data_IF_658019829005
#
_entry.id   IF_658019829005
#
_cell.length_a   1.000
_cell.length_b   1.000
_cell.length_c   1.000
_cell.angle_alpha   90.00
_cell.angle_beta   90.00
_cell.angle_gamma   90.00
#
_symmetry.space_group_name_H-M   'P 1'
#
loop_
_entity.id
_entity.type
_entity.pdbx_description
1 polymer ?
#
# COMPACT_ATOMS: atom_id res chain seq x y z
N UNK A 1 -62.84 201.25 57.96
CA UNK A 1 -62.99 201.02 59.44
C UNK A 1 -63.46 199.84 59.47
N UNK A 2 -62.82 199.41 60.83
CA UNK A 2 -63.09 197.96 61.36
C UNK A 2 -62.45 196.73 60.52
N UNK A 3 -61.94 196.01 61.85
CA UNK A 3 -61.07 194.93 62.28
C UNK A 3 -61.73 193.67 62.30
N UNK A 4 -61.18 192.61 62.14
CA UNK A 4 -61.20 190.97 62.58
C UNK A 4 -60.91 189.98 61.79
N UNK A 5 -59.95 188.70 61.75
CA UNK A 5 -59.43 187.99 62.86
C UNK A 5 -58.40 187.09 62.42
N UNK A 6 -57.61 186.69 62.23
CA UNK A 6 -56.48 185.33 61.85
C UNK A 6 -57.58 183.97 62.97
N UNK A 7 -57.33 182.53 62.63
CA UNK A 7 -56.70 181.12 62.83
C UNK A 7 -56.62 180.80 61.64
N UNK A 8 -55.41 180.03 61.61
CA UNK A 8 -54.80 178.86 60.74
C UNK A 8 -54.52 177.84 61.43
N UNK A 9 -55.12 176.25 60.73
CA UNK A 9 -54.78 175.04 60.95
C UNK A 9 -53.53 174.45 60.80
N UNK A 10 -52.74 173.74 61.42
CA UNK A 10 -51.55 173.03 61.58
C UNK A 10 -51.22 171.67 60.72
N UNK A 11 -50.41 171.30 59.73
CA UNK A 11 -49.56 170.78 59.25
C UNK A 11 -49.51 169.10 60.29
N UNK A 12 -49.09 169.19 61.84
CA UNK A 12 -49.07 168.15 62.13
C UNK A 12 -49.90 167.05 61.83
N UNK A 13 -51.65 167.00 62.34
CA UNK A 13 -52.12 166.21 62.19
C UNK A 13 -52.40 165.43 60.77
N UNK A 14 -51.62 166.16 59.44
CA UNK A 14 -51.74 165.34 58.23
C UNK A 14 -50.58 164.63 58.31
N UNK A 15 -49.51 164.31 58.85
CA UNK A 15 -48.39 164.11 58.81
C UNK A 15 -49.06 162.43 59.54
N UNK A 16 -49.62 162.51 60.57
CA UNK A 16 -50.00 161.60 61.65
C UNK A 16 -50.95 160.22 60.60
N UNK A 17 -51.89 161.02 60.41
CA UNK A 17 -52.67 160.20 59.37
C UNK A 17 -52.11 159.23 58.55
N UNK A 18 -51.18 160.10 57.96
CA UNK A 18 -50.12 159.25 56.30
C UNK A 18 -49.27 158.38 57.31
N UNK A 19 -48.79 158.49 57.93
CA UNK A 19 -47.93 157.61 59.17
C UNK A 19 -48.52 155.87 59.44
N UNK A 20 -50.04 156.49 60.09
CA UNK A 20 -51.26 155.37 60.60
C UNK A 20 -51.41 154.45 59.39
N UNK A 21 -52.01 155.35 57.92
CA UNK A 21 -52.23 154.14 57.27
C UNK A 21 -50.59 153.76 56.37
N UNK A 22 -49.56 154.63 56.19
CA UNK A 22 -48.64 153.68 55.41
C UNK A 22 -47.97 152.18 56.92
N UNK A 23 -48.28 152.09 58.23
CA UNK A 23 -47.78 151.41 58.96
C UNK A 23 -48.93 150.26 58.61
N UNK A 24 -50.10 150.45 58.45
CA UNK A 24 -51.59 149.27 58.55
C UNK A 24 -51.12 149.16 57.15
N UNK A 25 -50.83 149.42 56.19
CA UNK A 25 -51.14 148.80 55.21
C UNK A 25 -49.40 148.34 54.66
N UNK A 26 -48.18 148.63 55.27
CA UNK A 26 -46.98 147.80 55.55
C UNK A 26 -46.98 146.47 56.55
N UNK A 27 -48.32 146.48 57.20
CA UNK A 27 -48.53 144.95 58.22
C UNK A 27 -48.91 143.77 57.39
N UNK A 28 -49.97 144.46 57.16
CA UNK A 28 -51.06 143.58 55.70
C UNK A 28 -50.16 143.40 54.64
N UNK A 29 -49.30 143.98 54.58
CA UNK A 29 -48.27 143.05 52.76
C UNK A 29 -47.46 142.39 53.77
N UNK A 30 -46.48 142.86 54.58
CA UNK A 30 -46.03 141.52 55.70
C UNK A 30 -46.17 140.12 55.88
N UNK A 31 -47.86 140.30 56.39
CA UNK A 31 -48.57 139.07 56.89
C UNK A 31 -48.99 138.33 55.39
N UNK A 32 -49.37 139.16 54.14
CA UNK A 32 -49.66 138.46 52.89
C UNK A 32 -48.13 137.55 52.51
N UNK A 33 -46.92 138.33 52.44
CA UNK A 33 -45.74 137.50 52.02
C UNK A 33 -45.05 136.34 53.03
N UNK A 34 -45.40 136.32 54.20
CA UNK A 34 -45.33 135.55 55.29
C UNK A 34 -45.72 134.53 55.08
N UNK A 35 -47.28 134.66 54.56
CA UNK A 35 -48.27 133.58 54.48
C UNK A 35 -47.79 132.96 53.23
N UNK A 36 -47.64 133.49 52.03
CA UNK A 36 -47.07 132.82 50.68
C UNK A 36 -45.78 132.77 50.83
N UNK A 37 -44.73 132.31 51.61
CA UNK A 37 -43.52 132.03 52.18
C UNK A 37 -43.78 130.87 52.23
N UNK A 38 -44.83 130.79 53.67
CA UNK A 38 -44.85 129.30 54.25
C UNK A 38 -45.84 128.60 53.20
N UNK A 39 -47.00 128.96 52.50
CA UNK A 39 -47.17 127.90 51.68
C UNK A 39 -46.00 127.77 50.50
N UNK A 40 -45.48 128.28 50.37
CA UNK A 40 -43.96 127.89 49.35
C UNK A 40 -43.00 127.05 49.81
N UNK A 41 -43.07 126.86 51.23
CA UNK A 41 -42.47 125.98 51.93
C UNK A 41 -42.94 124.44 52.18
N UNK A 42 -44.29 124.69 52.72
CA UNK A 42 -45.11 123.67 52.59
C UNK A 42 -45.04 122.93 51.33
N UNK A 43 -45.27 123.78 49.76
CA UNK A 43 -45.42 123.03 48.64
C UNK A 43 -44.23 122.02 48.42
N UNK A 44 -42.94 123.08 48.41
CA UNK A 44 -41.81 122.26 48.63
C UNK A 44 -41.33 120.45 48.76
N UNK A 45 -41.56 121.39 50.59
CA UNK A 45 -41.56 120.28 51.52
C UNK A 45 -42.39 118.96 50.98
N UNK A 46 -43.94 119.59 50.54
CA UNK A 46 -44.57 117.96 50.05
C UNK A 46 -44.07 117.26 48.84
N UNK A 47 -43.76 118.36 47.74
CA UNK A 47 -42.97 117.88 46.52
C UNK A 47 -41.75 117.16 46.94
N UNK A 48 -41.00 117.47 47.90
CA UNK A 48 -39.72 116.57 48.45
C UNK A 48 -39.90 115.15 48.69
N UNK A 49 -41.09 115.19 49.75
CA UNK A 49 -41.92 114.04 50.32
C UNK A 49 -41.98 113.01 48.91
N UNK A 50 -43.15 113.91 48.24
CA UNK A 50 -43.47 113.14 47.08
C UNK A 50 -42.46 112.51 45.87
N UNK A 51 -41.41 113.46 45.82
CA UNK A 51 -40.35 112.93 45.21
C UNK A 51 -39.54 111.69 45.58
N UNK A 52 -39.37 112.01 47.02
CA UNK A 52 -38.35 110.55 47.82
C UNK A 52 -39.66 109.61 48.07
N UNK A 53 -41.05 109.64 48.08
CA UNK A 53 -41.70 108.09 47.67
C UNK A 53 -41.88 108.08 46.45
N UNK A 54 -41.31 108.62 45.70
CA UNK A 54 -41.25 108.24 43.72
C UNK A 54 -39.64 107.68 43.52
N UNK A 55 -38.54 108.38 44.06
CA UNK A 55 -36.95 107.52 43.20
C UNK A 55 -36.68 108.03 45.15
N UNK A 56 -35.97 107.22 45.03
CA UNK A 56 -34.68 107.15 46.57
C UNK A 56 -33.23 107.85 45.75
N UNK A 57 -32.58 108.23 46.24
CA UNK A 57 -31.42 108.85 46.41
C UNK A 57 -30.46 108.02 45.31
N UNK A 58 -30.48 106.35 45.93
CA UNK A 58 -29.68 105.49 45.15
C UNK A 58 -30.21 105.33 43.66
N UNK A 59 -31.10 105.59 43.52
CA UNK A 59 -31.82 105.42 41.95
C UNK A 59 -31.85 106.42 41.26
N UNK A 60 -31.25 107.34 41.47
CA UNK A 60 -31.11 108.68 40.25
C UNK A 60 -29.89 108.17 39.57
N UNK A 61 -28.74 107.77 39.81
CA UNK A 61 -27.77 107.42 39.57
C UNK A 61 -28.21 105.91 38.59
N UNK A 62 -29.22 105.11 38.34
CA UNK A 62 -29.89 103.99 37.57
C UNK A 62 -30.78 105.06 36.56
N UNK A 63 -31.50 105.76 36.82
CA UNK A 63 -32.46 106.17 35.52
C UNK A 63 -32.03 106.63 34.01
N UNK A 64 -31.45 105.59 33.01
CA UNK A 64 -31.74 105.90 31.63
C UNK A 64 -33.40 105.96 31.51
N UNK A 65 -34.38 105.61 32.50
CA UNK A 65 -35.69 105.75 31.82
C UNK A 65 -36.22 107.42 32.62
N UNK A 66 -35.26 107.67 33.50
CA UNK A 66 -35.88 109.81 33.60
C UNK A 66 -35.53 110.32 32.83
N UNK A 67 -34.50 109.96 32.19
CA UNK A 67 -34.10 110.78 30.97
C UNK A 67 -35.05 110.69 29.38
N UNK A 68 -35.65 109.59 29.49
CA UNK A 68 -36.92 109.32 28.50
C UNK A 68 -37.80 110.31 28.61
N UNK A 69 -38.25 110.13 29.79
CA UNK A 69 -39.87 110.59 30.13
C UNK A 69 -39.76 111.96 30.18
N UNK A 70 -40.62 112.83 28.99
CA UNK A 70 -40.68 114.31 29.07
C UNK A 70 -42.06 115.22 29.14
N UNK A 71 -42.02 115.91 29.34
CA UNK A 71 -43.59 116.83 29.27
C UNK A 71 -44.63 116.45 28.31
N UNK A 72 -44.11 115.49 26.92
CA UNK A 72 -44.83 115.31 25.90
C UNK A 72 -44.43 113.91 25.60
N UNK A 73 -44.20 113.02 26.53
CA UNK A 73 -43.73 111.44 26.23
C UNK A 73 -44.04 110.74 27.34
N UNK A 74 -44.08 109.50 27.11
CA UNK A 74 -44.66 108.69 28.11
C UNK A 74 -44.20 108.62 29.55
N UNK A 75 -45.43 108.70 30.42
CA UNK A 75 -44.61 108.55 31.97
C UNK A 75 -44.24 107.68 32.30
N UNK A 76 -43.34 107.81 33.70
CA UNK A 76 -42.39 107.00 34.13
C UNK A 76 -43.09 105.41 33.92
N UNK A 77 -44.56 105.96 34.61
CA UNK A 77 -45.35 104.39 34.81
C UNK A 77 -45.65 103.98 33.68
N UNK A 78 -45.56 104.49 32.34
CA UNK A 78 -46.37 104.34 31.13
C UNK A 78 -44.95 103.37 30.45
N UNK A 79 -43.51 103.72 30.88
CA UNK A 79 -42.40 103.18 30.79
C UNK A 79 -42.09 101.72 31.32
N UNK A 80 -42.43 101.63 32.76
CA UNK A 80 -42.31 101.03 33.50
C UNK A 80 -43.05 99.69 33.35
N UNK A 81 -44.55 100.30 33.17
CA UNK A 81 -45.86 99.26 32.62
C UNK A 81 -45.20 98.28 31.01
N UNK A 82 -44.60 99.04 29.71
CA UNK A 82 -43.92 98.87 28.67
C UNK A 82 -42.77 98.05 28.65
N UNK A 83 -41.99 97.88 30.00
CA UNK A 83 -40.96 97.25 30.02
C UNK A 83 -41.66 96.24 31.11
N UNK A 84 -42.08 96.23 32.09
CA UNK A 84 -43.02 94.83 32.57
C UNK A 84 -43.94 94.35 31.50
N UNK A 85 -44.49 94.67 31.03
CA UNK A 85 -45.45 94.00 29.58
C UNK A 85 -43.90 93.14 28.48
N UNK A 86 -43.57 93.87 28.16
CA UNK A 86 -42.32 93.39 27.14
C UNK A 86 -41.92 92.16 28.24
N UNK A 87 -41.30 92.23 29.54
CA UNK A 87 -40.79 91.14 30.02
C UNK A 87 -41.61 90.21 30.20
N UNK A 88 -42.61 90.00 31.01
CA UNK A 88 -43.88 89.54 31.00
C UNK A 88 -44.54 88.66 29.60
N UNK A 89 -44.30 89.07 28.59
CA UNK A 89 -44.14 88.34 27.40
C UNK A 89 -43.46 87.42 26.70
N UNK A 90 -42.59 87.80 27.14
CA UNK A 90 -41.29 87.10 26.66
C UNK A 90 -40.85 85.82 27.81
N UNK A 91 -41.60 86.00 29.41
CA UNK A 91 -41.29 85.01 30.36
C UNK A 91 -42.29 83.81 30.16
N UNK A 92 -43.51 84.45 29.89
CA UNK A 92 -44.75 83.86 30.10
C UNK A 92 -45.69 83.89 29.06
N UNK A 93 -45.46 84.30 28.15
CA UNK A 93 -46.17 84.58 26.88
C UNK A 93 -47.50 85.66 27.17
N UNK A 94 -47.87 85.85 28.31
CA UNK A 94 -48.83 87.04 28.61
C UNK A 94 -48.62 88.25 29.40
N UNK A 95 -49.07 89.64 28.16
CA UNK A 95 -48.22 90.75 28.94
C UNK A 95 -49.15 91.59 30.18
N UNK A 96 -50.12 90.99 30.50
CA UNK A 96 -50.80 91.47 31.42
C UNK A 96 -50.67 90.75 33.01
N UNK A 97 -49.40 89.72 32.90
CA UNK A 97 -48.75 89.04 34.12
C UNK A 97 -48.27 89.87 34.43
N UNK A 98 -48.33 89.68 36.20
CA UNK A 98 -47.33 90.72 36.85
C UNK A 98 -46.49 89.51 37.96
N UNK A 99 -45.37 90.01 38.05
CA UNK A 99 -44.55 89.38 38.71
C UNK A 99 -44.47 88.04 39.29
N UNK A 100 -45.42 88.28 40.51
CA UNK A 100 -46.19 87.05 40.76
C UNK A 100 -46.43 85.59 40.30
N UNK A 101 -47.48 86.39 38.70
CA UNK A 101 -48.03 85.40 38.10
C UNK A 101 -46.79 84.78 37.31
N UNK A 102 -45.78 85.45 37.11
CA UNK A 102 -44.75 84.66 35.79
C UNK A 102 -43.93 83.40 36.94
N UNK A 103 -43.47 84.11 38.66
CA UNK A 103 -43.41 83.08 38.93
C UNK A 103 -44.03 81.95 38.91
N UNK A 104 -45.48 82.10 39.45
CA UNK A 104 -46.33 80.73 39.98
C UNK A 104 -46.76 79.93 38.42
N UNK A 105 -46.36 80.82 37.29
CA UNK A 105 -46.61 80.13 36.19
C UNK A 105 -44.76 79.00 35.66
N UNK A 106 -43.92 79.62 36.51
CA UNK A 106 -42.74 78.83 35.83
C UNK A 106 -42.55 78.03 37.23
N UNK A 107 -42.84 78.13 38.11
CA UNK A 107 -43.09 77.25 39.37
C UNK A 107 -43.94 75.74 39.12
N UNK A 108 -45.13 75.98 38.29
CA UNK A 108 -46.08 74.96 38.10
C UNK A 108 -45.48 74.40 36.40
N UNK A 109 -44.64 75.24 35.45
CA UNK A 109 -43.56 74.29 34.64
C UNK A 109 -43.04 73.32 35.55
N UNK A 110 -42.37 74.02 35.96
CA UNK A 110 -40.70 72.94 37.00
C UNK A 110 -41.66 71.69 37.26
N UNK A 111 -42.44 71.51 38.15
CA UNK A 111 -43.49 70.92 38.70
C UNK A 111 -43.94 69.99 37.69
N UNK A 112 -44.29 69.88 36.46
CA UNK A 112 -44.87 69.43 35.35
C UNK A 112 -43.57 68.83 34.72
N UNK A 113 -42.45 69.55 34.58
CA UNK A 113 -40.95 68.56 33.80
C UNK A 113 -40.35 67.77 34.86
N UNK A 114 -40.72 68.04 36.10
CA UNK A 114 -40.34 67.34 37.15
C UNK A 114 -40.79 65.97 37.33
N UNK A 115 -42.73 65.76 37.28
CA UNK A 115 -43.71 64.43 36.93
C UNK A 115 -42.98 63.75 35.68
N UNK A 116 -43.13 64.66 34.71
CA UNK A 116 -43.13 63.75 33.15
C UNK A 116 -41.85 62.94 33.47
N UNK A 117 -40.82 63.00 33.94
CA UNK A 117 -39.43 62.10 34.00
C UNK A 117 -38.61 61.99 32.64
N UNK A 118 -38.97 62.70 32.08
CA UNK A 118 -38.61 62.86 30.58
C UNK A 118 -37.20 63.38 30.53
N UNK A 119 -37.04 64.94 31.17
CA UNK A 119 -36.09 65.58 31.78
C UNK A 119 -35.32 64.32 32.64
N UNK A 120 -33.69 63.92 32.47
CA UNK A 120 -32.56 62.92 33.13
C UNK A 120 -32.40 63.55 34.27
N UNK A 121 -32.39 65.22 34.13
CA UNK A 121 -31.93 65.77 35.46
C UNK A 121 -32.72 67.61 35.40
N UNK A 122 -33.79 67.17 35.95
CA UNK A 122 -35.14 68.80 35.81
C UNK A 122 -34.45 69.63 36.88
N UNK A 123 -33.00 69.70 37.72
CA UNK A 123 -33.14 70.75 38.74
C UNK A 123 -32.22 71.35 38.02
N UNK A 124 -30.74 71.08 37.13
CA UNK A 124 -30.42 72.23 36.08
C UNK A 124 -31.01 73.02 35.49
N UNK A 125 -32.46 73.06 35.84
CA UNK A 125 -33.22 74.57 35.03
C UNK A 125 -33.84 75.01 36.15
N UNK A 126 -33.89 74.85 37.79
CA UNK A 126 -34.58 75.29 38.37
C UNK A 126 -34.16 76.68 38.72
N UNK A 127 -32.49 77.27 38.62
CA UNK A 127 -32.23 78.93 38.67
C UNK A 127 -31.96 79.29 37.54
N UNK A 128 -32.47 78.51 36.42
CA UNK A 128 -31.40 79.36 35.01
C UNK A 128 -32.64 80.25 34.76
N UNK A 129 -32.28 81.30 33.98
CA UNK A 129 -32.46 82.80 33.17
C UNK A 129 -33.32 82.21 31.84
N UNK A 130 -34.32 82.49 31.10
CA UNK A 130 -34.34 82.10 30.20
C UNK A 130 -33.55 81.77 29.09
N UNK A 131 -32.78 82.79 28.97
CA UNK A 131 -31.93 82.28 27.66
C UNK A 131 -30.95 81.40 28.25
N UNK A 132 -30.23 81.20 29.62
CA UNK A 132 -29.80 80.01 29.63
C UNK A 132 -30.28 78.71 29.66
N UNK A 133 -31.77 78.60 30.15
CA UNK A 133 -32.49 77.74 29.57
C UNK A 133 -32.71 76.92 28.65
N UNK A 134 -32.45 78.19 27.19
CA UNK A 134 -32.90 77.98 26.33
C UNK A 134 -31.73 77.23 25.29
N UNK A 135 -30.24 77.88 25.87
CA UNK A 135 -29.10 77.33 25.41
C UNK A 135 -29.16 76.02 26.08
N UNK A 136 -29.22 75.71 27.14
CA UNK A 136 -29.42 74.28 27.59
C UNK A 136 -30.09 73.36 27.14
N UNK A 137 -32.06 73.79 26.42
CA UNK A 137 -32.65 72.95 26.28
C UNK A 137 -31.50 72.70 24.20
N UNK A 138 -30.92 73.21 23.80
CA UNK A 138 -30.56 73.58 22.56
C UNK A 138 -29.18 72.44 22.88
N UNK A 139 -28.19 72.67 23.75
CA UNK A 139 -27.28 71.67 24.09
C UNK A 139 -27.47 70.13 24.34
N UNK A 140 -28.90 70.04 24.89
CA UNK A 140 -29.62 68.67 24.93
C UNK A 140 -29.78 68.20 23.95
N UNK A 141 -30.55 68.47 22.88
CA UNK A 141 -31.10 68.43 21.87
C UNK A 141 -29.98 67.76 20.67
N UNK A 142 -29.46 68.98 20.53
CA UNK A 142 -27.76 68.88 19.95
C UNK A 142 -27.19 67.30 20.43
N UNK A 143 -27.35 66.86 21.89
CA UNK A 143 -26.18 65.78 22.22
C UNK A 143 -27.67 64.60 21.58
N UNK A 144 -28.76 64.66 22.08
CA UNK A 144 -29.61 63.58 21.63
C UNK A 144 -29.58 63.38 20.29
N UNK A 145 -29.37 64.32 19.31
CA UNK A 145 -29.93 64.27 17.99
C UNK A 145 -28.80 63.76 17.54
N UNK A 146 -27.20 63.79 17.99
CA UNK A 146 -26.08 62.81 17.99
C UNK A 146 -26.03 61.67 18.12
N UNK A 147 -26.73 61.79 19.38
CA UNK A 147 -26.71 60.18 19.55
C UNK A 147 -27.65 59.09 19.26
N UNK A 148 -29.07 59.36 18.74
CA UNK A 148 -29.50 58.97 17.60
C UNK A 148 -29.16 58.56 16.37
N UNK A 149 -28.15 59.89 16.01
CA UNK A 149 -27.65 59.63 14.80
C UNK A 149 -26.64 58.27 14.89
N UNK A 150 -26.10 58.33 15.92
CA UNK A 150 -24.50 57.22 16.24
C UNK A 150 -26.28 55.90 16.51
N UNK A 151 -26.84 55.73 17.10
CA UNK A 151 -27.71 54.38 17.36
C UNK A 151 -28.44 53.90 15.97
N UNK A 152 -28.67 55.07 14.86
CA UNK A 152 -28.88 54.49 13.57
C UNK A 152 -28.05 54.21 12.76
N UNK A 153 -26.65 54.67 12.95
CA UNK A 153 -25.69 54.03 12.15
C UNK A 153 -24.81 52.46 12.86
N UNK A 154 -25.48 52.54 13.81
CA UNK A 154 -24.93 50.94 14.63
C UNK A 154 -26.22 50.04 13.86
N UNK A 155 -27.54 50.43 14.41
CA UNK A 155 -28.29 49.67 13.66
C UNK A 155 -28.53 49.28 12.42
N UNK A 156 -27.90 49.73 11.70
CA UNK A 156 -27.77 49.65 9.95
C UNK A 156 -26.20 49.02 10.15
N UNK A 157 -25.34 49.06 10.83
CA UNK A 157 -23.97 48.20 10.62
C UNK A 157 -24.75 46.91 11.02
N UNK A 158 -25.72 46.92 12.21
CA UNK A 158 -25.95 45.83 12.40
C UNK A 158 -26.66 44.96 11.55
N UNK A 159 -27.57 45.45 11.39
CA UNK A 159 -28.54 44.84 10.10
C UNK A 159 -27.37 44.57 9.00
N UNK A 160 -26.44 45.39 8.46
CA UNK A 160 -25.64 44.49 7.48
C UNK A 160 -24.60 43.42 7.89
N UNK A 161 -24.23 43.49 8.70
CA UNK A 161 -23.49 42.32 9.98
C UNK A 161 -25.15 41.19 9.75
N UNK A 162 -25.94 41.04 10.08
CA UNK A 162 -26.73 40.35 10.40
C UNK A 162 -26.93 39.81 8.94
N UNK A 163 -27.20 40.38 7.62
CA UNK A 163 -27.56 40.28 6.34
C UNK A 163 -26.49 39.74 6.03
N UNK A 164 -25.01 40.17 5.99
CA UNK A 164 -23.77 39.34 5.43
C UNK A 164 -24.16 37.76 6.48
N UNK A 165 -24.05 37.67 7.63
CA UNK A 165 -23.94 36.79 7.82
C UNK A 165 -25.21 35.23 7.81
N UNK A 166 -26.26 35.78 7.28
CA UNK A 166 -27.16 35.25 6.95
C UNK A 166 -26.87 34.71 5.39
N UNK A 167 -26.16 35.51 4.82
CA UNK A 167 -25.58 35.33 2.81
C UNK A 167 -24.58 33.79 3.19
N UNK A 168 -23.48 34.27 4.19
CA UNK A 168 -22.74 33.40 4.75
C UNK A 168 -23.20 31.65 4.79
N UNK A 169 -23.82 31.49 6.20
CA UNK A 169 -24.74 31.13 6.67
C UNK A 169 -25.27 30.02 5.12
N UNK A 170 -25.77 30.82 4.81
CA UNK A 170 -26.41 30.07 3.20
C UNK A 170 -25.83 29.30 2.17
N UNK A 171 -24.63 30.22 1.68
CA UNK A 171 -23.50 29.77 1.26
C UNK A 171 -22.50 28.66 1.88
N UNK A 172 -23.08 28.55 2.74
CA UNK A 172 -22.04 27.15 3.73
C UNK A 172 -23.61 25.88 3.35
N UNK A 173 -24.85 26.32 3.82
CA UNK A 173 -25.70 25.19 3.92
C UNK A 173 -25.64 24.78 2.05
N UNK A 174 -25.89 25.79 1.33
CA UNK A 174 -25.54 25.13 -0.46
C UNK A 174 -24.48 24.44 -0.54
N UNK A 175 -23.17 24.91 0.24
CA UNK A 175 -21.67 24.01 -0.04
C UNK A 175 -22.18 23.03 -0.04
N UNK A 176 -22.62 22.75 1.65
CA UNK A 176 -22.51 20.95 1.98
C UNK A 176 -23.45 20.27 1.71
N UNK A 177 -25.19 20.40 1.38
CA UNK A 177 -26.23 20.16 0.38
C UNK A 177 -25.13 19.98 -1.10
N UNK A 178 -24.15 20.26 -1.69
CA UNK A 178 -23.64 19.51 -2.58
C UNK A 178 -22.59 19.35 -2.48
N UNK A 179 -21.77 18.77 -1.52
CA UNK A 179 -20.91 17.97 -0.50
C UNK A 179 -22.08 16.80 -0.84
N UNK A 180 -23.01 16.95 0.17
CA UNK A 180 -23.72 15.66 0.66
C UNK A 180 -24.35 14.86 -0.78
N UNK A 181 -24.61 15.62 -1.55
CA UNK A 181 -25.33 15.04 -3.16
C UNK A 181 -24.35 14.58 -3.38
N UNK A 182 -22.92 14.76 -4.17
CA UNK A 182 -21.92 14.84 -4.52
C UNK A 182 -21.69 13.13 -4.06
N UNK A 183 -21.43 12.91 -2.39
CA UNK A 183 -20.97 11.90 -1.57
C UNK A 183 -22.25 10.75 -1.81
N UNK A 184 -23.46 11.18 -1.34
CA UNK A 184 -24.28 9.94 -1.81
C UNK A 184 -24.14 9.58 -3.55
N UNK A 185 -23.19 10.23 -4.36
CA UNK A 185 -23.36 10.02 -5.67
C UNK A 185 -22.40 9.31 -5.98
N UNK A 186 -21.37 9.52 -5.09
CA UNK A 186 -20.19 8.14 -5.06
C UNK A 186 -20.21 7.08 -4.63
N UNK A 187 -21.05 7.36 -3.69
CA UNK A 187 -21.81 6.05 -2.11
C UNK A 187 -22.33 5.03 -3.49
N UNK A 188 -23.77 5.56 -4.14
CA UNK A 188 -24.23 4.92 -5.18
C UNK A 188 -23.21 4.50 -6.30
N UNK A 189 -22.62 5.09 -6.82
CA UNK A 189 -21.46 4.76 -7.70
C UNK A 189 -20.51 3.39 -7.17
N UNK A 190 -19.94 3.92 -5.91
CA UNK A 190 -19.29 2.24 -5.42
C UNK A 190 -20.08 1.41 -4.91
N UNK A 191 -21.26 1.15 -4.37
CA UNK A 191 -22.47 0.11 -4.71
C UNK A 191 -22.57 -0.17 -5.80
N UNK A 192 -22.91 -0.13 -6.81
CA UNK A 192 -23.02 -0.21 -8.29
C UNK A 192 -21.88 -1.52 -8.91
N UNK A 193 -20.39 -0.34 -8.43
CA UNK A 193 -19.12 -1.26 -9.16
C UNK A 193 -18.96 -2.14 -7.77
N UNK A 194 -19.11 -2.31 -6.67
CA UNK A 194 -19.30 -3.62 -6.07
C UNK A 194 -20.34 -4.43 -6.62
N UNK A 195 -21.38 -4.24 -6.38
CA UNK A 195 -22.26 -5.37 -7.27
C UNK A 195 -21.98 -5.89 -8.10
N UNK A 196 -21.25 -5.50 -9.43
CA UNK A 196 -20.82 -5.32 -10.31
C UNK A 196 -19.70 -6.50 -10.32
N UNK A 197 -18.74 -5.97 -9.66
CA UNK A 197 -17.38 -7.19 -9.30
C UNK A 197 -17.97 -8.11 -8.20
N UNK A 198 -19.04 -8.35 -7.84
CA UNK A 198 -19.41 -9.25 -6.87
C UNK A 198 -20.31 -10.54 -7.77
N UNK A 199 -21.24 -9.51 -9.04
CA UNK A 199 -21.14 -10.28 -10.15
C UNK A 199 -20.31 -10.92 -10.68
N UNK A 200 -19.61 -10.38 -11.07
CA UNK A 200 -18.70 -10.54 -12.00
C UNK A 200 -17.34 -12.12 -11.42
N UNK A 201 -17.19 -11.73 -10.04
CA UNK A 201 -16.42 -13.05 -9.67
C UNK A 201 -17.15 -14.44 -9.06
N UNK A 202 -18.69 -13.78 -8.91
CA UNK A 202 -19.43 -15.22 -8.72
C UNK A 202 -19.49 -15.69 -10.02
N UNK A 203 -19.47 -15.41 -11.13
CA UNK A 203 -19.68 -16.00 -12.65
C UNK A 203 -18.73 -16.10 -13.21
N UNK A 204 -17.31 -15.86 -12.61
CA UNK A 204 -15.78 -16.57 -12.80
C UNK A 204 -15.59 -17.74 -11.79
N UNK A 205 -16.30 -17.54 -10.84
CA UNK A 205 -16.37 -18.88 -9.81
C UNK A 205 -16.81 -20.04 -10.02
N UNK A 206 -18.25 -19.60 -11.02
CA UNK A 206 -19.18 -20.67 -11.21
C UNK A 206 -19.11 -20.90 -12.23
N UNK A 207 -17.64 -20.88 -13.35
CA UNK A 207 -17.02 -20.61 -14.89
C UNK A 207 -16.21 -22.30 -14.25
N UNK A 208 -14.91 -21.92 -13.30
CA UNK A 208 -14.01 -22.25 -12.63
C UNK A 208 -14.66 -24.08 -12.26
N UNK A 209 -15.57 -23.47 -11.41
CA UNK A 209 -16.41 -25.02 -10.53
C UNK A 209 -16.82 -26.09 -11.79
N UNK A 210 -16.79 -25.50 -12.62
CA UNK A 210 -17.81 -25.61 -13.80
C UNK A 210 -16.67 -26.96 -14.81
N UNK A 211 -15.81 -25.99 -15.36
CA UNK A 211 -14.44 -26.36 -15.92
C UNK A 211 -13.30 -27.51 -15.22
N UNK A 212 -13.85 -27.13 -14.15
CA UNK A 212 -12.45 -28.48 -12.78
C UNK A 212 -13.30 -29.56 -12.87
N UNK A 213 -14.99 -29.60 -12.48
CA UNK A 213 -15.64 -30.78 -12.57
C UNK A 213 -15.73 -31.43 -14.22
N UNK A 214 -16.08 -31.00 -15.11
CA UNK A 214 -15.70 -31.22 -16.68
C UNK A 214 -14.26 -31.85 -17.02
N UNK A 215 -13.03 -31.21 -16.24
CA UNK A 215 -11.95 -31.50 -16.24
C UNK A 215 -11.77 -32.78 -15.43
N UNK A 216 -12.18 -33.08 -14.17
CA UNK A 216 -12.65 -34.12 -13.57
C UNK A 216 -13.32 -35.22 -14.73
N UNK A 217 -14.34 -34.72 -14.82
CA UNK A 217 -14.96 -36.23 -15.79
C UNK A 217 -14.19 -36.62 -16.90
N UNK A 218 -13.60 -35.30 -17.44
CA UNK A 218 -13.14 -35.91 -18.84
C UNK A 218 -11.60 -36.93 -17.94
N UNK A 219 -10.87 -36.51 -17.13
CA UNK A 219 -9.30 -37.38 -16.71
C UNK A 219 -10.07 -38.66 -16.11
N UNK A 220 -11.06 -38.78 -15.13
CA UNK A 220 -11.97 -39.75 -15.28
C UNK A 220 -12.36 -40.78 -16.50
N UNK A 221 -13.18 -40.28 -17.49
CA UNK A 221 -12.86 -41.17 -18.55
C UNK A 221 -12.13 -41.59 -19.16
N UNK A 222 -10.45 -40.24 -19.20
CA UNK A 222 -9.41 -41.38 -19.91
C UNK A 222 -8.82 -42.09 -19.23
N UNK A 223 -8.57 -42.02 -17.71
CA UNK A 223 -8.49 -43.20 -16.86
C UNK A 223 -9.05 -44.29 -17.12
N UNK A 224 -10.39 -44.66 -17.22
CA UNK A 224 -11.37 -45.49 -17.44
C UNK A 224 -10.80 -46.35 -18.81
N UNK A 225 -10.97 -45.96 -19.99
CA UNK A 225 -10.20 -45.68 -21.24
C UNK A 225 -8.99 -46.53 -21.35
N UNK A 226 -8.24 -45.73 -20.72
CA UNK A 226 -6.45 -46.23 -20.98
C UNK A 226 -6.74 -47.86 -19.95
N UNK A 227 -7.53 -47.38 -18.70
CA UNK A 227 -7.22 -48.89 -18.16
C UNK A 227 -8.14 -50.36 -18.71
N UNK A 228 -9.43 -50.04 -19.73
CA UNK A 228 -10.07 -50.71 -20.20
C UNK A 228 -8.91 -51.20 -21.57
N UNK A 229 -7.92 -50.23 -22.35
CA UNK A 229 -7.17 -50.52 -23.25
C UNK A 229 -5.98 -51.67 -22.19
N UNK A 230 -5.78 -51.34 -21.32
CA UNK A 230 -4.39 -51.76 -20.77
C UNK A 230 -4.82 -53.06 -20.69
N UNK A 231 -6.07 -53.76 -20.36
CA UNK A 231 -6.95 -54.88 -19.71
C UNK A 231 -6.71 -55.63 -20.92
N UNK A 232 -7.56 -55.21 -22.20
CA UNK A 232 -7.34 -55.24 -24.03
C UNK A 232 -6.21 -55.82 -24.29
N UNK A 233 -4.79 -54.82 -23.84
CA UNK A 233 -3.53 -55.37 -24.46
C UNK A 233 -3.01 -56.50 -23.47
N UNK A 234 -3.34 -56.79 -21.98
CA UNK A 234 -2.94 -58.01 -21.23
C UNK A 234 -3.32 -59.27 -21.64
N UNK A 235 -4.48 -59.08 -22.30
CA UNK A 235 -5.30 -60.68 -22.54
C UNK A 235 -4.59 -60.95 -23.47
N UNK A 236 -4.83 -60.18 -24.49
CA UNK A 236 -3.88 -60.16 -26.62
C UNK A 236 -2.59 -60.71 -26.10
N UNK A 237 -1.59 -60.09 -25.06
CA UNK A 237 -0.28 -60.49 -24.90
C UNK A 237 -0.30 -61.69 -23.97
N UNK A 238 -0.86 -62.00 -23.46
CA UNK A 238 -0.86 -63.55 -22.80
C UNK A 238 -1.52 -64.67 -23.79
N UNK A 239 -2.66 -64.00 -24.75
CA UNK A 239 -2.85 -64.85 -26.02
C UNK A 239 -2.27 -64.73 -26.67
N UNK A 240 -1.01 -63.91 -26.96
CA UNK A 240 -0.08 -63.96 -27.93
C UNK A 240 1.16 -65.02 -27.38
N UNK A 241 1.47 -64.96 -26.16
CA UNK A 241 2.37 -65.70 -25.64
C UNK A 241 1.76 -66.94 -25.33
N UNK A 242 0.73 -67.30 -25.18
CA UNK A 242 0.27 -68.72 -25.33
C UNK A 242 0.37 -69.04 -26.88
N UNK A 243 0.11 -68.58 -27.57
CA UNK A 243 0.34 -68.93 -28.89
C UNK A 243 1.83 -69.17 -29.35
N UNK A 244 3.03 -68.09 -28.78
CA UNK A 244 4.13 -68.06 -28.99
C UNK A 244 4.61 -69.49 -28.35
N UNK A 245 4.45 -69.99 -27.23
CA UNK A 245 4.67 -70.75 -26.36
C UNK A 245 4.40 -72.19 -27.40
N UNK A 246 3.46 -72.29 -27.75
CA UNK A 246 2.67 -73.67 -28.60
C UNK A 246 3.45 -73.40 -30.00
N UNK A 247 4.01 -72.23 -30.02
CA UNK A 247 4.62 -72.47 -31.71
C UNK A 247 5.91 -72.91 -31.28
N UNK A 248 6.54 -72.63 -30.27
CA UNK A 248 7.82 -73.02 -29.82
C UNK A 248 8.51 -73.83 -28.93
N UNK A 249 6.80 -74.77 -29.05
CA UNK A 249 6.62 -76.01 -28.38
C UNK A 249 6.69 -77.04 -29.88
N UNK A 250 6.14 -76.79 -30.36
CA UNK A 250 5.91 -76.89 -31.99
C UNK A 250 7.20 -77.14 -32.39
N UNK A 251 8.00 -76.09 -32.85
CA UNK A 251 9.38 -75.81 -33.26
C UNK A 251 10.60 -76.30 -32.15
N UNK A 252 10.35 -76.56 -31.05
CA UNK A 252 11.24 -76.96 -29.84
C UNK A 252 11.36 -78.75 -30.26
N UNK A 253 9.79 -79.21 -30.70
CA UNK A 253 10.42 -80.73 -30.88
C UNK A 253 10.25 -80.74 -32.41
N UNK A 254 10.70 -79.69 -33.14
CA UNK A 254 11.52 -80.22 -34.29
C UNK A 254 12.54 -79.47 -34.31
N UNK A 255 12.77 -79.01 -33.48
CA UNK A 255 14.37 -78.53 -33.35
C UNK A 255 15.05 -79.00 -31.50
N UNK A 256 16.21 -79.73 -31.83
CA UNK A 256 16.47 -80.30 -30.84
C UNK A 256 17.26 -79.09 -29.97
N UNK A 257 16.33 -78.47 -29.05
CA UNK A 257 17.09 -77.39 -28.32
C UNK A 257 18.76 -78.20 -27.73
N UNK A 258 19.59 -77.57 -27.79
CA UNK A 258 20.79 -78.03 -26.97
C UNK A 258 20.26 -77.48 -25.33
N UNK A 259 20.43 -78.74 -24.51
CA UNK A 259 20.20 -78.30 -22.95
C UNK A 259 21.34 -77.53 -22.22
N UNK A 260 20.90 -76.26 -21.24
CA UNK A 260 21.61 -75.26 -20.28
C UNK A 260 23.09 -76.10 -20.48
N UNK A 261 23.88 -75.59 -20.91
CA UNK A 261 25.55 -75.64 -20.92
C UNK A 261 26.04 -77.26 -21.42
N UNK A 262 25.25 -77.86 -22.54
CA UNK A 262 25.60 -78.93 -23.25
C UNK A 262 26.93 -78.64 -24.66
N UNK A 263 26.70 -77.71 -25.18
CA UNK A 263 27.25 -76.58 -25.96
C UNK A 263 28.82 -76.62 -26.14
N UNK A 264 29.20 -76.09 -24.61
CA UNK A 264 30.23 -75.24 -24.29
C UNK A 264 31.37 -76.36 -23.47
N UNK A 265 30.30 -77.72 -23.02
CA UNK A 265 30.82 -78.68 -22.16
C UNK A 265 31.21 -79.62 -23.37
N UNK A 266 30.61 -80.08 -24.72
CA UNK A 266 30.70 -80.50 -25.90
C UNK A 266 32.29 -80.34 -26.74
N UNK A 267 33.34 -81.43 -26.81
CA UNK A 267 34.45 -81.54 -26.73
C UNK A 267 34.07 -81.27 -28.26
N UNK A 268 34.79 -80.13 -28.91
CA UNK A 268 34.87 -79.85 -30.35
C UNK A 268 35.85 -81.17 -31.10
N UNK A 269 36.99 -81.82 -30.58
CA UNK A 269 37.97 -82.63 -31.34
C UNK A 269 38.42 -83.31 -30.20
N UNK A 270 39.72 -84.33 -30.77
CA UNK A 270 40.57 -84.27 -30.05
C UNK A 270 42.06 -84.56 -30.16
N UNK A 271 42.60 -84.72 -29.69
CA UNK A 271 44.04 -84.69 -30.20
C UNK A 271 44.51 -86.01 -30.74
N UNK A 272 44.94 -86.05 -31.50
CA UNK A 272 45.67 -87.41 -33.02
C UNK A 272 46.22 -88.13 -32.29
N UNK A 273 47.64 -86.83 -32.24
CA UNK A 273 49.01 -87.53 -32.03
C UNK A 273 49.79 -86.23 -30.79
N UNK A 274 50.38 -86.62 -29.89
CA UNK A 274 51.53 -85.84 -29.23
C UNK A 274 52.56 -86.04 -29.55
N UNK A 275 53.97 -85.07 -29.54
CA UNK A 275 54.76 -85.84 -30.14
C UNK A 275 55.66 -85.90 -28.78
N UNK A 276 56.24 -86.57 -28.57
CA UNK A 276 56.88 -86.52 -27.43
C UNK A 276 58.06 -85.64 -27.26
N UNK A 277 58.56 -84.61 -26.76
CA UNK A 277 59.84 -83.84 -27.01
C UNK A 277 59.50 -82.81 -27.61
N UNK A 278 58.41 -82.52 -29.07
CA UNK A 278 58.75 -81.77 -29.41
C UNK A 278 57.12 -80.53 -28.79
N UNK A 279 57.24 -78.93 -28.65
CA UNK A 279 55.91 -78.52 -28.89
C UNK A 279 55.03 -78.63 -29.53
N UNK A 280 54.87 -79.74 -30.39
CA UNK A 280 53.68 -79.75 -31.70
C UNK A 280 52.64 -80.93 -31.35
N UNK A 281 51.56 -80.69 -31.19
CA UNK A 281 50.44 -81.66 -31.34
C UNK A 281 49.32 -81.63 -32.42
N UNK A 282 49.05 -82.75 -32.86
CA UNK A 282 48.24 -82.94 -34.08
C UNK A 282 46.68 -83.37 -33.41
N UNK A 283 45.68 -82.29 -34.47
CA UNK A 283 44.60 -82.77 -34.03
C UNK A 283 43.45 -82.71 -35.13
N UNK A 284 42.61 -83.31 -34.68
CA UNK A 284 41.39 -84.44 -35.74
C UNK A 284 40.09 -83.11 -35.98
N UNK A 285 40.93 -81.79 -36.07
CA UNK A 285 40.36 -80.53 -36.89
C UNK A 285 41.13 -80.23 -37.99
N UNK A 286 40.40 -79.64 -38.91
CA UNK A 286 40.87 -79.07 -40.45
C UNK A 286 40.38 -77.78 -40.64
N UNK A 287 41.01 -77.70 -42.17
CA UNK A 287 40.23 -76.77 -42.96
C UNK A 287 39.03 -77.13 -43.14
N UNK A 288 38.17 -77.96 -43.63
CA UNK A 288 37.21 -78.60 -43.36
C UNK A 288 35.98 -78.08 -42.80
N UNK A 289 36.34 -78.25 -41.38
CA UNK A 289 36.20 -77.30 -40.06
C UNK A 289 35.83 -76.36 -39.52
N UNK A 290 36.42 -75.17 -40.74
CA UNK A 290 36.12 -73.81 -40.50
C UNK A 290 37.59 -73.27 -39.32
N UNK A 291 38.30 -74.06 -39.27
CA UNK A 291 39.72 -73.99 -38.64
C UNK A 291 40.44 -72.65 -39.22
N UNK A 292 40.87 -71.39 -38.15
CA UNK A 292 41.46 -70.39 -38.45
C UNK A 292 43.11 -70.54 -37.49
N UNK A 293 44.15 -70.10 -38.42
CA UNK A 293 45.49 -69.62 -38.23
C UNK A 293 45.37 -69.31 -36.97
N UNK A 294 46.00 -69.13 -35.68
CA UNK A 294 45.79 -68.63 -34.81
C UNK A 294 45.61 -69.12 -33.55
N UNK A 295 43.89 -69.54 -34.01
CA UNK A 295 43.10 -70.42 -33.14
C UNK A 295 43.46 -70.90 -31.57
N UNK A 296 42.71 -70.64 -30.24
CA UNK A 296 43.69 -71.73 -29.41
C UNK A 296 42.78 -72.76 -28.94
N UNK A 297 43.13 -73.73 -28.43
CA UNK A 297 42.28 -74.93 -27.58
C UNK A 297 42.58 -75.34 -26.80
N UNK A 298 41.42 -75.35 -25.70
CA UNK A 298 41.97 -75.92 -24.14
C UNK A 298 42.07 -77.51 -24.41
N UNK A 299 42.53 -78.24 -23.56
CA UNK A 299 43.22 -79.28 -23.66
C UNK A 299 42.26 -79.91 -22.51
N UNK A 300 41.60 -81.23 -22.84
CA UNK A 300 40.57 -81.80 -21.97
C UNK A 300 41.53 -82.95 -21.48
N UNK A 301 41.22 -84.16 -20.32
CA UNK A 301 41.70 -85.39 -20.26
C UNK A 301 40.45 -86.21 -20.97
N UNK A 302 41.21 -86.78 -21.75
CA UNK A 302 39.50 -87.66 -22.03
C UNK A 302 38.70 -89.13 -21.28
N UNK A 303 39.24 -88.85 -19.58
CA UNK A 303 38.46 -89.86 -18.84
C UNK A 303 36.93 -88.52 -18.17
N UNK A 304 37.70 -87.50 -17.64
CA UNK A 304 36.74 -86.95 -17.61
C UNK A 304 35.52 -85.53 -17.97
N UNK A 305 35.78 -85.78 -19.47
CA UNK A 305 35.31 -84.62 -20.15
C UNK A 305 35.55 -82.81 -19.71
N UNK A 306 34.58 -82.11 -20.26
CA UNK A 306 35.19 -80.08 -19.68
C UNK A 306 34.71 -80.48 -18.79
N UNK A 307 35.42 -79.91 -17.72
CA UNK A 307 34.88 -79.52 -16.29
C UNK A 307 33.95 -78.16 -16.41
N UNK A 308 33.19 -78.29 -15.43
CA UNK A 308 32.51 -77.08 -15.26
C UNK A 308 32.77 -75.62 -15.27
N UNK A 309 34.04 -75.75 -14.32
CA UNK A 309 34.92 -74.24 -14.18
C UNK A 309 35.94 -74.14 -15.32
N UNK A 310 36.12 -75.29 -16.29
CA UNK A 310 36.60 -75.05 -17.79
C UNK A 310 38.10 -74.99 -17.66
N UNK A 311 38.80 -75.05 -16.49
CA UNK A 311 40.41 -75.38 -16.44
C UNK A 311 40.76 -76.49 -17.54
N UNK A 312 41.61 -76.52 -18.05
CA UNK A 312 42.19 -76.92 -19.05
C UNK A 312 43.62 -77.66 -18.37
N UNK A 313 43.96 -78.71 -19.09
CA UNK A 313 45.21 -79.40 -18.84
C UNK A 313 46.40 -78.89 -19.31
N UNK A 314 46.24 -78.46 -20.67
CA UNK A 314 47.30 -77.85 -21.40
C UNK A 314 46.43 -76.72 -22.35
N UNK A 315 47.05 -76.10 -23.10
CA UNK A 315 46.81 -75.15 -24.56
C UNK A 315 47.19 -75.34 -25.53
N UNK A 316 46.70 -75.04 -26.46
CA UNK A 316 47.49 -75.41 -27.92
C UNK A 316 46.86 -74.29 -28.80
N UNK A 317 47.86 -73.91 -30.24
CA UNK A 317 47.82 -73.15 -30.45
C UNK A 317 47.86 -73.24 -32.42
N UNK A 318 46.70 -73.67 -33.39
CA UNK A 318 46.81 -73.68 -34.30
C UNK A 318 47.85 -72.98 -35.12
N UNK A 319 49.04 -73.86 -35.62
CA UNK A 319 49.92 -72.76 -36.12
C UNK A 319 50.02 -73.42 -37.52
N UNK A 320 49.68 -74.69 -38.35
CA UNK A 320 49.28 -75.06 -39.72
C UNK A 320 48.39 -75.70 -40.05
N UNK A 321 47.21 -75.44 -40.76
CA UNK A 321 46.08 -76.48 -41.21
C UNK A 321 46.15 -77.09 -42.29
N UNK A 322 45.81 -78.49 -42.16
CA UNK A 322 45.88 -79.53 -43.40
C UNK A 322 44.23 -78.98 -43.54
N UNK A 323 43.66 -80.13 -44.47
CA UNK A 323 42.44 -80.56 -44.77
C UNK A 323 41.52 -81.16 -44.18
N UNK A 324 42.24 -82.03 -42.94
CA UNK A 324 41.50 -82.67 -41.66
C UNK A 324 42.10 -83.04 -40.53
N UNK A 325 42.98 -82.07 -40.59
CA UNK A 325 43.84 -82.18 -39.38
C UNK A 325 44.66 -80.61 -39.06
N UNK A 326 44.94 -80.32 -38.24
CA UNK A 326 45.86 -79.39 -37.96
C UNK A 326 47.04 -79.79 -36.63
N UNK A 327 48.32 -78.90 -37.11
CA UNK A 327 49.37 -78.81 -36.31
C UNK A 327 49.20 -77.57 -35.42
N UNK A 328 49.09 -78.24 -33.96
CA UNK A 328 49.17 -76.84 -33.36
C UNK A 328 50.67 -77.25 -32.20
N UNK A 329 51.09 -75.89 -32.03
CA UNK A 329 51.81 -75.65 -31.12
C UNK A 329 51.83 -75.23 -29.26
N UNK A 330 52.12 -76.40 -28.54
CA UNK A 330 51.45 -76.12 -27.20
C UNK A 330 51.92 -75.11 -26.75
N UNK A 331 51.31 -74.21 -25.78
CA UNK A 331 51.50 -72.72 -25.47
C UNK A 331 51.77 -73.03 -24.15
N UNK A 332 50.94 -73.83 -23.35
CA UNK A 332 51.27 -74.08 -22.05
C UNK A 332 50.86 -75.31 -21.57
N UNK A 333 51.41 -76.09 -20.35
CA UNK A 333 51.04 -77.34 -19.39
C UNK A 333 50.95 -77.21 -18.50
N UNK A 334 49.65 -77.64 -17.24
CA UNK A 334 49.52 -77.38 -16.19
C UNK A 334 50.56 -78.31 -15.48
N UNK A 335 50.94 -77.93 -14.44
CA UNK A 335 51.50 -78.44 -14.02
C UNK A 335 51.29 -79.89 -13.12
N UNK A 336 52.04 -81.14 -13.28
CA UNK A 336 51.79 -82.87 -13.58
C UNK A 336 51.07 -83.39 -14.25
N UNK A 337 50.89 -82.34 -15.43
CA UNK A 337 49.81 -82.71 -16.50
C UNK A 337 50.61 -83.11 -17.70
N UNK A 338 49.96 -84.23 -18.71
CA UNK A 338 50.80 -84.21 -19.96
C UNK A 338 49.27 -84.56 -20.73
N UNK A 339 50.23 -83.92 -21.89
CA UNK A 339 48.85 -83.95 -23.59
C UNK A 339 49.45 -85.48 -23.80
N UNK A 340 48.21 -86.22 -23.89
CA UNK A 340 48.11 -88.22 -24.31
C UNK A 340 47.37 -87.78 -25.49
N UNK A 341 47.66 -88.98 -26.44
CA UNK A 341 46.72 -89.36 -27.16
C UNK A 341 45.18 -89.60 -27.01
N UNK A 342 44.18 -88.80 -27.44
CA UNK A 342 42.92 -89.67 -27.61
C UNK A 342 42.04 -87.90 -26.56
N UNK A 343 43.18 -87.03 -25.99
CA UNK A 343 43.08 -86.00 -24.89
C UNK A 343 41.61 -84.90 -25.41
N UNK A 344 41.03 -84.60 -25.24
CA UNK A 344 39.73 -83.83 -26.05
C UNK A 344 40.18 -82.87 -25.82
N UNK A 345 39.69 -81.80 -27.37
CA UNK A 345 40.25 -80.31 -27.12
C UNK A 345 38.61 -79.71 -27.11
N UNK A 346 38.46 -78.54 -26.92
CA UNK A 346 37.19 -77.73 -27.07
C UNK A 346 37.93 -75.90 -27.03
N UNK A 347 37.08 -75.06 -27.67
CA UNK A 347 36.88 -73.90 -27.63
C UNK A 347 35.37 -73.64 -27.87
N UNK A 348 34.80 -72.71 -26.29
CA UNK A 348 33.58 -71.99 -26.38
C UNK A 348 33.06 -71.53 -27.63
N UNK A 349 33.80 -71.13 -28.50
CA UNK A 349 33.34 -69.99 -29.61
C UNK A 349 33.81 -70.68 -30.85
N UNK A 350 34.21 -71.66 -30.77
CA UNK A 350 34.08 -72.22 -32.09
C UNK A 350 33.35 -73.65 -32.57
N UNK A 351 32.80 -73.24 -33.27
CA UNK A 351 31.55 -74.25 -33.71
C UNK A 351 31.93 -74.58 -35.42
N UNK A 352 32.08 -75.98 -35.72
CA UNK A 352 32.51 -76.19 -37.06
C UNK A 352 31.58 -75.83 -37.96
N UNK A 353 30.44 -75.87 -37.51
CA UNK A 353 29.18 -76.13 -38.81
C UNK A 353 28.58 -74.30 -39.00
N UNK A 354 28.91 -73.36 -38.58
CA UNK A 354 28.78 -71.78 -38.43
C UNK A 354 29.38 -71.34 -37.89
N UNK A 355 29.67 -69.97 -37.60
CA UNK A 355 29.70 -68.78 -36.62
C UNK A 355 28.84 -68.57 -35.46
N UNK A 356 29.46 -68.72 -33.87
CA UNK A 356 28.27 -68.08 -32.84
C UNK A 356 28.66 -66.77 -33.15
N UNK A 357 27.53 -66.63 -32.07
CA UNK A 357 26.59 -65.48 -32.31
C UNK A 357 26.69 -65.15 -30.56
N UNK A 358 27.22 -64.06 -29.96
CA UNK A 358 27.47 -63.32 -28.54
C UNK A 358 27.16 -62.26 -28.51
N UNK A 359 26.61 -61.76 -26.94
CA UNK A 359 26.56 -60.74 -26.55
C UNK A 359 27.37 -60.72 -25.46
N UNK A 360 27.90 -59.48 -25.76
CA UNK A 360 29.00 -58.82 -24.10
C UNK A 360 28.71 -57.68 -23.63
N UNK A 361 28.02 -58.50 -22.11
CA UNK A 361 27.79 -56.88 -20.90
C UNK A 361 28.80 -57.33 -20.16
N UNK A 362 28.94 -55.93 -19.48
CA UNK A 362 29.34 -55.63 -18.26
C UNK A 362 31.14 -55.29 -18.25
N UNK A 363 32.05 -55.29 -16.94
CA UNK A 363 33.26 -54.21 -17.39
C UNK A 363 34.17 -55.90 -17.20
N UNK A 364 34.92 -55.79 -17.16
CA UNK A 364 36.25 -57.02 -17.58
C UNK A 364 37.54 -56.27 -17.13
N UNK A 365 38.32 -57.12 -16.98
CA UNK A 365 39.16 -57.58 -16.12
C UNK A 365 40.23 -58.54 -16.54
N UNK A 366 40.67 -58.63 -17.65
CA UNK A 366 41.11 -59.43 -18.45
C UNK A 366 42.85 -59.74 -18.06
N UNK A 367 43.48 -58.66 -17.39
CA UNK A 367 44.83 -58.94 -16.41
C UNK A 367 45.03 -59.48 -14.73
N UNK A 368 43.73 -59.25 -14.65
CA UNK A 368 42.98 -59.79 -13.67
C UNK A 368 44.27 -59.39 -12.41
N UNK A 369 44.31 -57.43 -12.41
CA UNK A 369 45.03 -56.15 -12.03
C UNK A 369 44.25 -56.57 -10.35
N UNK A 370 42.78 -56.88 -10.77
CA UNK A 370 42.05 -56.32 -9.63
C UNK A 370 40.95 -55.11 -10.24
N UNK A 371 41.82 -54.50 -10.92
CA UNK A 371 41.12 -52.49 -11.93
C UNK A 371 40.33 -53.33 -12.89
N UNK A 372 39.20 -52.61 -13.43
CA UNK A 372 38.58 -53.00 -14.97
C UNK A 372 38.82 -52.40 -15.47
N UNK A 373 39.40 -53.22 -17.01
CA UNK A 373 40.40 -52.51 -18.28
C UNK A 373 39.89 -51.58 -18.95
N UNK A 374 40.30 -50.19 -18.71
CA UNK A 374 39.72 -49.04 -19.76
C UNK A 374 39.28 -49.39 -21.34
N UNK A 375 37.96 -49.78 -21.27
CA UNK A 375 37.08 -50.09 -21.95
C UNK A 375 35.97 -51.36 -22.11
N UNK A 376 35.59 -51.42 -21.00
CA UNK A 376 34.77 -52.44 -20.36
C UNK A 376 34.57 -53.22 -21.39
N UNK A 377 33.02 -53.53 -22.39
CA UNK A 377 33.02 -54.59 -23.12
C UNK A 377 33.82 -54.96 -24.64
N UNK A 378 34.99 -53.45 -24.95
CA UNK A 378 35.51 -53.34 -26.29
C UNK A 378 36.35 -54.64 -26.30
N UNK A 379 37.68 -55.00 -25.47
CA UNK A 379 38.93 -55.68 -25.56
C UNK A 379 38.04 -57.71 -25.80
N UNK A 380 37.14 -57.92 -25.15
CA UNK A 380 36.38 -59.08 -25.49
C UNK A 380 35.64 -59.09 -26.28
N UNK A 381 35.03 -58.13 -26.97
CA UNK A 381 34.40 -57.70 -28.20
C UNK A 381 35.15 -58.45 -29.23
N UNK A 382 36.73 -57.67 -28.92
CA UNK A 382 37.92 -57.71 -30.34
C UNK A 382 38.18 -59.50 -30.53
N UNK A 383 38.36 -59.73 -29.38
CA UNK A 383 38.98 -61.62 -29.08
C UNK A 383 37.55 -62.11 -29.74
N UNK A 384 36.73 -62.20 -29.53
CA UNK A 384 35.52 -62.90 -30.13
C UNK A 384 35.65 -62.83 -31.55
N UNK A 385 35.84 -61.51 -32.34
CA UNK A 385 35.51 -61.31 -33.59
C UNK A 385 36.84 -61.56 -33.91
N UNK A 386 37.87 -61.52 -33.48
CA UNK A 386 39.30 -62.01 -34.56
C UNK A 386 39.37 -63.72 -33.93
N UNK A 387 38.28 -64.60 -33.32
CA UNK A 387 38.09 -65.93 -33.93
C UNK A 387 36.98 -66.33 -34.09
N UNK A 388 36.71 -65.20 -35.27
CA UNK A 388 35.31 -66.17 -36.54
C UNK A 388 33.90 -65.74 -35.49
N UNK A 389 33.80 -65.36 -34.32
CA UNK A 389 32.62 -65.44 -33.63
C UNK A 389 31.79 -63.39 -33.93
N UNK A 390 30.32 -63.62 -33.98
CA UNK A 390 29.61 -62.46 -34.64
C UNK A 390 29.43 -61.66 -33.64
N UNK A 391 29.45 -60.58 -32.98
CA UNK A 391 29.43 -59.64 -31.50
C UNK A 391 27.79 -59.07 -31.86
N UNK A 392 26.66 -59.44 -31.40
CA UNK A 392 25.14 -58.59 -31.61
C UNK A 392 24.96 -57.61 -30.00
N UNK A 393 24.76 -56.45 -30.52
CA UNK A 393 24.21 -55.56 -29.00
C UNK A 393 22.95 -56.04 -28.58
N UNK A 394 22.12 -56.28 -28.91
CA UNK A 394 20.97 -56.87 -29.26
C UNK A 394 20.41 -58.58 -28.72
N UNK A 395 20.40 -58.57 -27.57
CA UNK A 395 19.52 -60.18 -26.99
C UNK A 395 18.64 -60.54 -27.71
N UNK A 396 18.70 -61.53 -28.56
CA UNK A 396 17.61 -62.58 -29.12
C UNK A 396 17.70 -64.08 -28.84
N UNK A 397 16.72 -64.58 -29.14
CA UNK A 397 16.58 -65.80 -29.14
C UNK A 397 17.69 -66.68 -30.03
N UNK A 398 18.10 -66.06 -31.21
CA UNK A 398 19.47 -66.26 -32.15
C UNK A 398 20.38 -65.95 -31.67
N UNK A 399 20.82 -66.11 -30.18
CA UNK A 399 21.97 -65.37 -29.64
C UNK A 399 22.78 -66.77 -28.83
N UNK A 400 23.61 -67.36 -29.30
CA UNK A 400 24.28 -68.75 -28.68
C UNK A 400 24.62 -68.50 -27.21
N UNK A 401 25.31 -67.30 -27.22
CA UNK A 401 25.84 -66.95 -25.44
C UNK A 401 26.01 -65.52 -25.32
N UNK A 402 26.00 -65.48 -23.96
CA UNK A 402 26.40 -64.10 -23.10
C UNK A 402 27.11 -64.22 -22.57
N UNK A 403 27.99 -63.37 -22.70
CA UNK A 403 29.36 -63.49 -22.10
C UNK A 403 29.29 -61.92 -21.11
N UNK A 404 29.84 -62.37 -19.69
CA UNK A 404 29.40 -61.91 -18.79
C UNK A 404 30.29 -61.27 -17.99
N UNK A 405 30.88 -60.10 -17.73
CA UNK A 405 31.47 -59.42 -16.73
C UNK A 405 31.45 -59.51 -15.36
N UNK A 406 32.31 -58.46 -15.09
CA UNK A 406 31.84 -57.77 -13.86
C UNK A 406 31.06 -57.13 -13.37
N UNK A 407 29.74 -56.99 -12.95
CA UNK A 407 28.77 -55.88 -12.58
C UNK A 407 29.46 -54.42 -12.48
N UNK A 408 28.77 -53.93 -13.41
CA UNK A 408 29.84 -52.34 -13.23
C UNK A 408 29.45 -51.76 -11.50
N UNK A 409 30.16 -50.90 -11.44
CA UNK A 409 30.43 -50.28 -9.90
C UNK A 409 29.81 -49.14 -9.92
N UNK A 410 29.20 -48.68 -9.30
CA UNK A 410 28.55 -47.35 -8.87
C UNK A 410 29.12 -46.74 -7.92
N UNK A 411 30.25 -45.39 -8.86
CA UNK A 411 30.80 -44.86 -7.43
C UNK A 411 29.99 -44.03 -6.93
N UNK A 412 30.17 -43.58 -5.52
CA UNK A 412 29.27 -42.87 -4.83
C UNK A 412 29.15 -41.09 -5.16
N UNK A 413 28.29 -40.65 -4.85
CA UNK A 413 28.54 -39.55 -6.26
C UNK A 413 28.82 -38.26 -5.05
N UNK A 414 30.14 -38.66 -5.20
CA UNK A 414 30.62 -37.03 -4.72
C UNK A 414 30.18 -35.79 -5.37
N UNK A 415 30.25 -35.11 -3.98
CA UNK A 415 29.66 -33.60 -4.52
C UNK A 415 30.55 -32.38 -5.53
N UNK A 416 30.80 -33.37 -7.09
CA UNK A 416 31.10 -32.58 -7.76
C UNK A 416 30.32 -32.82 -8.98
N UNK A 417 30.03 -31.80 -10.44
CA UNK A 417 29.18 -32.52 -11.37
C UNK A 417 29.60 -33.75 -12.22
N UNK A 418 30.81 -33.62 -12.07
CA UNK A 418 31.78 -34.61 -13.07
C UNK A 418 31.32 -35.55 -12.22
N UNK A 419 31.64 -35.47 -10.77
CA UNK A 419 30.85 -37.09 -10.09
C UNK A 419 30.05 -37.67 -10.10
N UNK A 420 28.89 -36.94 -10.30
CA UNK A 420 27.22 -36.76 -10.64
C UNK A 420 27.01 -37.26 -12.03
N UNK A 421 27.89 -36.86 -12.80
CA UNK A 421 27.47 -37.35 -14.25
C UNK A 421 28.09 -38.81 -14.22
N UNK A 422 29.50 -39.16 -13.78
CA UNK A 422 30.09 -40.36 -13.89
C UNK A 422 28.78 -41.74 -13.26
N UNK A 423 28.38 -41.46 -11.72
CA UNK A 423 27.33 -41.70 -11.12
C UNK A 423 26.26 -42.22 -11.94
N UNK A 424 25.69 -41.31 -12.95
CA UNK A 424 24.91 -41.65 -13.54
C UNK A 424 25.36 -42.93 -14.70
N UNK A 425 26.30 -42.54 -15.05
CA UNK A 425 26.46 -43.00 -16.35
C UNK A 425 26.62 -44.81 -15.90
N UNK A 426 27.37 -44.85 -15.07
CA UNK A 426 27.69 -46.00 -14.07
C UNK A 426 26.60 -47.07 -13.55
N UNK A 427 25.26 -45.89 -13.30
CA UNK A 427 23.83 -46.39 -13.22
C UNK A 427 23.40 -46.81 -14.03
N UNK A 428 22.92 -45.97 -15.21
CA UNK A 428 22.79 -46.89 -16.73
C UNK A 428 23.46 -48.35 -17.20
N UNK A 429 24.75 -47.82 -16.84
CA UNK A 429 25.24 -49.37 -17.31
C UNK A 429 24.90 -50.44 -16.39
N UNK A 430 25.08 -50.44 -14.91
CA UNK A 430 24.52 -51.22 -14.23
C UNK A 430 23.06 -51.38 -14.62
N UNK A 431 22.08 -50.94 -14.87
CA UNK A 431 20.40 -50.83 -15.00
C UNK A 431 20.94 -52.18 -16.83
N UNK A 432 21.24 -51.77 -17.69
CA UNK A 432 21.77 -52.43 -18.93
C UNK A 432 21.91 -53.86 -18.64
N UNK A 433 23.16 -54.23 -17.69
CA UNK A 433 23.52 -55.50 -16.71
C UNK A 433 22.45 -56.13 -16.36
N UNK A 434 21.73 -55.69 -15.48
CA UNK A 434 20.79 -56.39 -14.82
C UNK A 434 19.96 -56.87 -15.54
N UNK A 435 18.97 -56.00 -17.01
CA UNK A 435 18.15 -55.92 -17.46
C UNK A 435 19.05 -57.11 -18.91
N UNK A 436 19.78 -57.38 -19.46
CA UNK A 436 20.94 -58.34 -20.11
C UNK A 436 20.41 -59.87 -19.32
N UNK A 437 20.89 -59.38 -18.42
CA UNK A 437 20.94 -61.11 -17.02
C UNK A 437 19.95 -61.90 -17.63
N UNK A 438 18.58 -61.15 -16.88
CA UNK A 438 17.17 -61.31 -17.12
C UNK A 438 16.61 -61.67 -18.30
N UNK A 439 17.32 -60.98 -19.41
CA UNK A 439 16.63 -61.16 -20.57
C UNK A 439 17.07 -62.95 -20.97
N UNK A 440 18.82 -62.60 -21.02
CA UNK A 440 19.05 -64.01 -21.18
C UNK A 440 18.35 -65.06 -20.32
N UNK A 441 18.10 -65.07 -19.05
CA UNK A 441 17.38 -66.18 -18.01
C UNK A 441 15.68 -66.19 -18.93
N UNK A 442 15.52 -65.52 -19.26
CA UNK A 442 14.25 -65.58 -19.71
C UNK A 442 14.02 -66.04 -21.33
N UNK A 443 14.92 -65.86 -22.18
CA UNK A 443 15.52 -66.61 -23.15
C UNK A 443 15.82 -68.06 -23.76
N UNK A 444 16.12 -68.54 -21.87
CA UNK A 444 17.26 -69.35 -21.95
C UNK A 444 18.64 -69.49 -22.33
N UNK A 445 19.26 -68.32 -22.75
CA UNK A 445 20.63 -68.51 -23.83
C UNK A 445 21.35 -68.67 -22.42
N UNK A 446 22.27 -69.56 -22.49
CA UNK A 446 23.19 -70.07 -21.94
C UNK A 446 24.64 -68.60 -21.64
N UNK A 447 24.63 -68.23 -19.99
CA UNK A 447 25.76 -67.87 -19.93
C UNK A 447 26.83 -68.16 -19.36
N UNK A 448 27.84 -67.27 -20.21
CA UNK A 448 29.54 -67.83 -20.06
C UNK A 448 30.15 -66.52 -18.87
N UNK A 449 30.18 -66.61 -17.66
CA UNK A 449 31.34 -65.63 -17.01
C UNK A 449 32.10 -65.67 -17.21
N UNK A 450 32.93 -64.56 -17.14
CA UNK A 450 34.82 -63.96 -16.84
C UNK A 450 35.41 -64.93 -17.06
N UNK A 451 34.94 -65.38 -15.41
CA UNK A 451 35.98 -66.57 -15.27
C UNK A 451 36.05 -67.51 -16.11
N UNK A 452 35.00 -68.46 -16.57
CA UNK A 452 35.05 -69.11 -17.07
C UNK A 452 35.62 -68.86 -18.55
N UNK A 453 35.13 -68.01 -19.49
CA UNK A 453 35.81 -67.31 -20.43
C UNK A 453 36.92 -67.44 -20.89
N UNK A 454 37.56 -66.56 -19.84
CA UNK A 454 39.02 -66.15 -19.40
C UNK A 454 39.86 -67.19 -19.09
N UNK A 455 39.18 -68.82 -18.77
CA UNK A 455 39.72 -69.86 -18.10
C UNK A 455 40.37 -71.06 -19.89
N UNK A 456 38.92 -70.45 -20.68
CA UNK A 456 39.63 -70.88 -22.20
C UNK A 456 40.11 -70.43 -23.07
N UNK A 457 40.53 -68.82 -22.53
CA UNK A 457 41.61 -67.80 -23.30
C UNK A 457 42.73 -68.10 -22.71
N UNK A 458 43.13 -69.24 -21.86
CA UNK A 458 43.50 -68.41 -20.43
C UNK A 458 45.08 -67.78 -20.37
N UNK A 459 44.88 -66.54 -20.19
CA UNK A 459 44.61 -65.79 -19.29
C UNK A 459 44.75 -66.65 -17.63
N UNK A 460 45.63 -67.47 -17.24
CA UNK A 460 45.76 -68.17 -15.75
C UNK A 460 46.17 -66.80 -15.00
N UNK A 461 45.23 -66.28 -14.40
CA UNK A 461 45.86 -65.44 -13.26
C UNK A 461 46.79 -65.58 -12.52
N UNK A 462 48.31 -64.72 -12.43
CA UNK A 462 49.26 -64.46 -11.64
C UNK A 462 48.68 -64.80 -10.00
N UNK A 463 48.53 -66.47 -9.75
CA UNK A 463 48.43 -66.49 -8.24
C UNK A 463 49.17 -65.40 -7.28
N UNK A 464 48.45 -64.45 -6.82
CA UNK A 464 49.25 -63.78 -5.63
C UNK A 464 48.15 -63.50 -4.70
N UNK A 465 47.73 -64.70 -4.32
CA UNK A 465 46.61 -63.98 -3.20
C UNK A 465 47.16 -63.04 -1.99
N UNK A 466 46.35 -62.47 -1.24
CA UNK A 466 46.49 -61.83 -0.56
C UNK A 466 46.36 -62.84 1.00
N UNK A 467 46.91 -62.68 2.07
CA UNK A 467 46.69 -63.83 2.90
C UNK A 467 45.69 -62.54 3.63
N UNK A 468 44.30 -63.80 4.30
CA UNK A 468 43.39 -63.06 5.08
C UNK A 468 44.22 -63.20 6.39
N UNK A 469 44.83 -62.16 6.89
CA UNK A 469 45.43 -61.97 8.42
C UNK A 469 43.86 -62.12 8.92
N UNK A 470 43.80 -63.60 9.95
CA UNK A 470 42.56 -62.85 10.95
C UNK A 470 43.27 -62.15 12.25
N UNK A 471 42.61 -61.25 12.56
CA UNK A 471 42.39 -60.32 13.77
C UNK A 471 41.29 -59.91 14.07
#
# INVERSE_FOLDING_TARGET
MARAQQRGVSGVTIGLIVFAALFLTSTVFLVILYTDQEKLRQEADSLRDRKERAVSAAEENSLALLRSAKTDGPTMVGLMEEARSTTARLAAGAPEDDPAAIQTKITAFMKRLQADQVVADPAQFADLSLLASLERMYELYRTESSLRAEAEKRAADLSARVDSAIAENTSHKTGFDDQVKALEAKLADCQSSRDSLDSAHRAKIADFEQSLTKLRADMNAAVADERQQKSGWQQRYAELISRYTELQTRLGSLQVSPGENVTARQPDGRVLKAVVGDDAVYVNLGAKDALVLGMEFAVYPASGGIPADGRAKARIRVEAIHESSAECRVMQVARNETINEGDLIANPIFDRNRPLSFVVVGDFDIDRNGETDGGGEFPVEALVKDWGGTVTTELTALTDFVIVGLAPRVPPAAGSADAADRAKAAQLRRDRYDKMIESAKTLSVPVLTQDVFLHFLGYAGRSGGPQLAAQ
#
